data_IF_556057798065
#
_entry.id   IF_556057798065
#
_cell.length_a   1.000
_cell.length_b   1.000
_cell.length_c   1.000
_cell.angle_alpha   90.00
_cell.angle_beta   90.00
_cell.angle_gamma   90.00
#
_symmetry.space_group_name_H-M   'P 1'
#
loop_
_entity.id
_entity.type
_entity.pdbx_description
1 polymer ?
#
# COMPACT_ATOMS: atom_id res chain seq x y z
N UNK A 1 -15.16 4.71 -14.98
CA UNK A 1 -13.49 5.43 -13.94
C UNK A 1 -13.55 4.88 -13.54
N UNK A 2 -12.09 4.57 -13.68
CA UNK A 2 -11.28 3.40 -12.62
C UNK A 2 -11.29 3.72 -11.51
N UNK A 3 -11.72 2.37 -10.67
CA UNK A 3 -11.88 2.29 -9.07
C UNK A 3 -10.22 1.95 -8.38
N UNK A 4 -10.31 2.73 -7.46
CA UNK A 4 -8.81 2.47 -7.28
C UNK A 4 -8.88 2.19 -5.30
N UNK A 5 -7.95 1.21 -4.98
CA UNK A 5 -8.22 1.16 -3.55
C UNK A 5 -6.21 1.41 -3.48
N UNK A 6 -5.67 1.94 -2.27
CA UNK A 6 -4.56 2.50 -1.53
C UNK A 6 -4.53 1.52 -0.21
N UNK A 7 -3.65 0.43 -0.28
CA UNK A 7 -3.64 -0.65 0.66
C UNK A 7 -2.30 -0.29 1.59
N UNK A 8 -2.29 0.25 2.92
CA UNK A 8 -0.96 0.24 3.88
C UNK A 8 -1.28 -0.78 4.88
N UNK A 9 0.26 -1.58 5.29
CA UNK A 9 -0.39 -2.17 6.34
C UNK A 9 1.08 -2.54 7.21
N UNK A 10 0.74 -2.60 8.11
CA UNK A 10 2.58 -2.55 8.95
C UNK A 10 2.06 -2.71 10.36
N UNK A 11 2.80 -2.41 11.48
CA UNK A 11 2.68 -2.33 12.82
C UNK A 11 2.98 -0.80 13.22
N UNK A 12 1.95 -0.10 13.53
CA UNK A 12 2.45 1.21 14.18
C UNK A 12 3.04 1.13 15.65
N UNK A 13 3.06 0.51 15.95
CA UNK A 13 3.58 0.38 17.63
C UNK A 13 4.96 -0.09 17.39
N UNK A 14 5.94 -0.31 16.33
CA UNK A 14 7.09 -1.24 16.37
C UNK A 14 7.88 0.11 14.90
N UNK A 15 7.89 1.12 15.52
CA UNK A 15 8.42 2.66 14.27
C UNK A 15 8.24 2.23 13.21
N UNK A 16 9.30 2.33 12.28
CA UNK A 16 9.56 2.33 10.54
C UNK A 16 8.48 1.09 10.58
N UNK A 17 8.24 -0.04 10.83
CA UNK A 17 7.01 -0.75 10.11
C UNK A 17 5.93 -0.57 10.30
N UNK A 18 5.63 1.08 11.32
CA UNK A 18 3.64 1.48 10.58
C UNK A 18 4.33 2.90 9.78
N UNK A 19 4.87 2.83 9.10
CA UNK A 19 5.31 3.82 7.93
C UNK A 19 4.00 4.12 7.25
N UNK A 20 3.50 2.84 7.10
CA UNK A 20 2.19 3.17 5.84
C UNK A 20 1.17 3.93 6.19
N UNK A 21 0.85 3.70 7.41
CA UNK A 21 -0.64 4.61 8.27
C UNK A 21 -0.26 6.02 7.54
N UNK A 22 1.20 6.84 7.85
CA UNK A 22 1.30 8.02 8.18
C UNK A 22 1.11 8.06 6.34
N UNK A 23 1.81 7.46 5.52
CA UNK A 23 2.23 7.67 4.23
C UNK A 23 0.57 7.63 3.52
N UNK A 24 -0.50 6.51 4.23
CA UNK A 24 -1.91 6.92 3.96
C UNK A 24 -2.65 7.85 4.31
N UNK A 25 -2.25 8.10 5.75
CA UNK A 25 -2.62 10.23 5.71
C UNK A 25 -2.15 10.79 5.29
N UNK A 26 -0.70 10.88 4.82
CA UNK A 26 -0.97 12.25 3.48
C UNK A 26 -1.40 12.09 2.41
N UNK A 27 -1.48 11.15 2.13
CA UNK A 27 -2.67 10.79 0.62
C UNK A 27 -4.03 10.99 0.63
N UNK A 28 -4.17 10.83 1.86
CA UNK A 28 -5.89 11.25 2.28
C UNK A 28 -5.96 12.71 1.81
N UNK A 29 -4.98 13.22 2.91
CA UNK A 29 -4.82 15.00 3.12
C UNK A 29 -4.46 15.79 1.76
N UNK A 30 -4.13 14.71 0.63
CA UNK A 30 -3.78 15.68 -0.62
C UNK A 30 -5.21 15.31 -1.50
N UNK A 31 -5.78 14.50 -1.53
CA UNK A 31 -7.19 13.80 -1.59
C UNK A 31 -8.47 14.94 -1.07
N UNK A 32 -8.10 15.50 0.09
CA UNK A 32 -8.96 16.02 0.79
C UNK A 32 -9.94 15.08 1.52
N UNK A 33 -9.33 14.02 1.46
CA UNK A 33 -10.60 13.20 2.76
C UNK A 33 -9.71 13.09 4.23
N UNK A 34 -10.53 12.88 4.97
CA UNK A 34 -10.82 12.49 6.28
C UNK A 34 -9.20 11.63 6.72
N UNK A 35 -8.23 11.42 7.32
CA UNK A 35 -6.89 11.37 8.19
C UNK A 35 -7.86 9.47 8.81
N UNK A 36 -7.59 8.66 9.19
CA UNK A 36 -7.84 7.42 9.53
C UNK A 36 -7.12 8.07 11.03
N UNK A 37 -8.15 7.45 12.19
CA UNK A 37 -7.55 7.97 13.51
C UNK A 37 -6.87 6.67 13.75
N UNK A 38 -5.98 6.67 15.21
CA UNK A 38 -5.46 5.70 15.78
C UNK A 38 -6.74 4.51 15.94
N UNK A 39 -6.49 3.21 15.44
CA UNK A 39 -7.31 2.17 15.05
C UNK A 39 -8.41 2.20 14.29
N UNK A 40 -8.70 3.27 13.45
CA UNK A 40 -8.67 3.21 12.36
C UNK A 40 -8.65 2.64 10.92
N UNK A 41 -9.34 1.43 10.42
CA UNK A 41 -8.72 0.92 9.14
C UNK A 41 -9.27 1.76 7.71
N UNK A 42 -10.02 2.50 7.47
CA UNK A 42 -10.49 2.83 6.45
C UNK A 42 -11.31 1.92 5.79
N UNK A 43 -12.03 0.93 6.48
CA UNK A 43 -13.21 -0.53 5.45
C UNK A 43 -14.53 -0.21 6.03
N UNK A 44 -14.96 1.00 6.65
CA UNK A 44 -15.92 1.41 7.11
C UNK A 44 -16.73 2.71 5.84
N UNK A 45 -15.79 3.06 5.25
CA UNK A 45 -16.26 4.13 4.94
C UNK A 45 -15.85 4.28 3.28
N UNK A 46 -15.81 2.86 2.78
CA UNK A 46 -15.54 2.59 1.45
C UNK A 46 -16.55 3.70 0.45
N UNK A 47 -16.11 4.59 -0.42
CA UNK A 47 -17.22 5.33 -1.19
C UNK A 47 -16.81 5.22 -3.28
N UNK A 48 -16.02 4.52 -3.47
CA UNK A 48 -15.55 3.69 -4.65
C UNK A 48 -14.77 4.22 -5.58
N UNK A 49 -14.79 5.34 -5.55
CA UNK A 49 -13.96 6.30 -6.69
C UNK A 49 -11.89 6.01 -6.62
N UNK A 50 -11.75 6.31 -4.98
CA UNK A 50 -10.05 6.57 -4.99
C UNK A 50 -10.53 5.74 -3.09
N UNK A 51 -10.71 4.43 -2.68
CA UNK A 51 -10.31 4.59 -1.25
C UNK A 51 -9.12 3.89 -0.48
N UNK A 52 -8.97 4.13 0.49
CA UNK A 52 -7.66 4.11 1.44
C UNK A 52 -7.83 3.17 2.45
N UNK A 53 -7.29 2.33 2.77
CA UNK A 53 -7.19 1.92 3.92
C UNK A 53 -6.38 0.90 4.78
N UNK A 54 -6.08 0.91 5.92
CA UNK A 54 -4.48 0.23 6.66
C UNK A 54 -5.05 -0.65 7.79
N UNK A 55 -4.38 -1.92 7.07
CA UNK A 55 -4.06 -3.18 8.48
C UNK A 55 -3.01 -3.43 8.75
N UNK A 56 -3.21 -4.23 9.86
CA UNK A 56 -2.30 -4.84 10.58
C UNK A 56 -1.11 -5.39 9.93
N UNK A 57 -1.60 -6.29 8.68
CA UNK A 57 -1.44 -6.98 8.12
C UNK A 57 -2.16 -7.74 6.64
N UNK A 58 -1.62 -8.02 5.57
CA UNK A 58 -2.58 -8.87 4.81
C UNK A 58 -3.31 -9.74 5.28
N UNK A 59 -4.24 -9.98 4.84
CA UNK A 59 -4.94 -11.57 4.85
C UNK A 59 -6.19 -11.99 4.21
N UNK A 60 -6.26 -13.12 4.13
CA UNK A 60 -7.01 -13.35 2.31
C UNK A 60 -8.43 -13.02 2.34
N UNK A 61 -9.01 -12.75 3.70
CA UNK A 61 -10.66 -11.95 3.55
C UNK A 61 -10.76 -10.49 2.91
N UNK A 62 -9.74 -10.08 2.68
CA UNK A 62 -8.93 -8.65 1.89
C UNK A 62 -9.35 -9.12 0.51
N UNK A 63 -9.59 -10.35 -0.60
CA UNK A 63 -10.11 -10.71 -1.16
C UNK A 63 -11.19 -10.48 -1.86
N UNK A 64 -12.20 -10.51 -0.93
CA UNK A 64 -13.44 -10.45 -1.27
C UNK A 64 -14.07 -8.41 -1.66
N UNK A 65 -12.81 -7.16 -1.10
CA UNK A 65 -12.90 -6.41 -1.38
C UNK A 65 -12.35 -6.05 -2.43
N UNK A 66 -10.72 -6.55 -2.74
CA UNK A 66 -9.81 -6.23 -3.78
C UNK A 66 -10.51 -6.40 -5.63
N UNK A 67 -11.55 -7.75 -5.17
CA UNK A 67 -12.30 -8.22 -6.55
C UNK A 67 -12.88 -6.42 -6.76
N UNK A 68 -13.22 -5.89 -6.28
CA UNK A 68 -14.60 -4.72 -6.84
C UNK A 68 -13.32 -3.32 -7.60
N UNK A 69 -11.78 -3.89 -7.51
CA UNK A 69 -11.26 -2.29 -7.72
C UNK A 69 -10.14 -2.95 -8.85
N UNK A 70 -10.27 -1.78 -9.64
CA UNK A 70 -8.98 -1.82 -10.83
C UNK A 70 -7.57 -1.78 -11.09
N UNK A 71 -7.23 -0.93 -9.69
CA UNK A 71 -6.18 -0.47 -9.46
C UNK A 71 -5.75 -0.88 -7.84
N UNK A 72 -4.58 -1.37 -7.88
CA UNK A 72 -4.53 -1.67 -6.60
C UNK A 72 -3.26 -0.99 -5.94
N UNK A 73 -2.83 -0.36 -5.10
CA UNK A 73 -1.52 0.97 -4.81
C UNK A 73 -1.05 0.21 -3.82
N UNK A 74 -0.12 -1.28 -3.01
CA UNK A 74 0.15 -1.25 -1.45
C UNK A 74 0.91 -0.22 -1.26
N UNK A 75 0.89 -0.27 0.20
CA UNK A 75 2.00 0.36 0.80
C UNK A 75 2.73 -0.01 2.28
N UNK A 76 3.87 0.08 2.13
CA UNK A 76 5.04 -1.17 3.15
C UNK A 76 6.15 -0.50 3.39
N UNK A 77 6.55 -1.20 4.41
CA UNK A 77 8.02 -0.84 4.91
C UNK A 77 8.71 -2.10 4.17
N UNK A 78 10.00 -1.53 3.70
CA UNK A 78 11.02 -3.02 3.29
C UNK A 78 12.24 -2.24 4.00
N UNK A 79 13.38 -3.71 4.02
CA UNK A 79 14.46 -3.81 4.73
C UNK A 79 15.30 -4.60 3.44
N UNK A 80 16.87 -4.16 3.87
CA UNK A 80 17.71 -4.89 3.39
C UNK A 80 18.51 -3.74 2.35
N UNK A 81 19.18 -4.03 1.23
CA UNK A 81 20.27 -3.33 0.11
C UNK A 81 19.60 -3.22 -1.43
N UNK A 82 18.67 -4.23 -1.45
CA UNK A 82 18.15 -4.77 -3.17
C UNK A 82 17.10 -3.63 -3.67
N UNK A 83 16.50 -2.76 -2.60
CA UNK A 83 16.06 -1.96 -3.15
C UNK A 83 16.53 -0.65 -2.83
N UNK A 84 15.83 0.88 -3.61
CA UNK A 84 16.58 1.86 -3.04
C UNK A 84 15.34 2.07 -1.96
N UNK A 85 15.51 3.38 -1.35
CA UNK A 85 15.04 4.45 -0.18
C UNK A 85 13.98 4.69 -0.46
N UNK A 86 13.18 4.73 -1.06
CA UNK A 86 11.45 5.03 -2.18
C UNK A 86 11.89 4.18 -2.87
N UNK A 87 11.52 2.78 -3.19
CA UNK A 87 10.62 1.83 -4.14
C UNK A 87 9.60 1.98 -4.28
N UNK A 88 9.34 2.08 -6.02
CA UNK A 88 7.59 1.98 -6.54
C UNK A 88 8.13 1.01 -7.75
N UNK A 89 7.39 -0.31 -7.66
CA UNK A 89 7.58 -1.17 -8.56
C UNK A 89 5.89 -1.94 -8.88
N UNK A 90 5.64 -2.24 -9.80
CA UNK A 90 4.58 -3.64 -10.25
C UNK A 90 4.57 -4.41 -9.62
N UNK A 91 3.61 -4.52 -9.07
CA UNK A 91 3.17 -6.58 -8.69
C UNK A 91 2.35 -7.28 -9.51
N UNK A 92 2.89 -8.31 -9.95
CA UNK A 92 2.28 -8.99 -10.59
C UNK A 92 1.91 -10.75 -9.67
N UNK A 93 0.99 -11.28 -9.99
CA UNK A 93 0.71 -12.58 -9.12
C UNK A 93 1.20 -13.75 -8.87
N UNK A 94 1.98 -14.17 -8.08
CA UNK A 94 3.09 -15.48 -7.72
C UNK A 94 2.84 -16.12 -6.79
N UNK A 95 2.78 -17.16 -7.50
CA UNK A 95 2.58 -18.20 -6.45
C UNK A 95 3.91 -18.35 -5.62
N UNK A 96 4.42 -18.46 -4.08
CA UNK A 96 5.57 -18.20 -3.86
C UNK A 96 5.12 -20.12 -2.69
N UNK A 97 5.27 -20.80 -3.15
CA UNK A 97 5.53 -22.37 -2.39
C UNK A 97 6.28 -22.27 -1.04
N UNK A 98 5.89 -21.47 -0.30
CA UNK A 98 6.93 -21.41 1.06
C UNK A 98 6.09 -21.61 1.87
N UNK A 99 6.52 -22.57 2.58
CA UNK A 99 5.84 -23.25 3.52
C UNK A 99 5.98 -22.72 5.33
N UNK A 100 6.69 -21.47 5.03
CA UNK A 100 7.11 -20.88 6.19
C UNK A 100 6.71 -19.47 6.64
N UNK A 101 5.98 -18.97 5.76
CA UNK A 101 5.61 -17.29 6.35
C UNK A 101 3.71 -17.61 6.55
N UNK A 102 3.83 -17.28 7.54
CA UNK A 102 2.41 -17.05 7.53
C UNK A 102 1.72 -15.49 7.10
N UNK A 103 2.40 -14.70 6.86
CA UNK A 103 2.27 -13.52 6.12
C UNK A 103 1.91 -13.63 4.49
N UNK A 104 0.56 -13.45 4.76
CA UNK A 104 0.34 -12.94 3.06
C UNK A 104 1.47 -11.93 2.66
N UNK A 105 1.67 -11.98 1.00
CA UNK A 105 2.06 -10.78 0.02
C UNK A 105 1.47 -10.77 -0.44
N UNK A 106 1.75 -9.04 -1.07
CA UNK A 106 1.06 -8.45 -2.34
C UNK A 106 0.66 -9.33 -3.43
N UNK A 107 2.09 -10.50 -4.20
CA UNK A 107 2.16 -10.89 -5.33
C UNK A 107 1.16 -12.23 -4.96
N UNK A 108 1.20 -12.78 -3.53
CA UNK A 108 0.72 -14.21 -3.74
C UNK A 108 -1.12 -14.02 -3.47
N UNK A 109 -1.06 -12.66 -2.88
CA UNK A 109 -2.82 -12.33 -2.32
C UNK A 109 -3.25 -11.80 -4.24
N UNK A 110 -2.49 -11.04 -4.98
CA UNK A 110 -2.79 -11.29 -6.32
C UNK A 110 -2.89 -12.45 -6.96
N UNK A 111 -2.03 -13.31 -6.77
CA UNK A 111 -2.24 -14.91 -7.39
C UNK A 111 -3.48 -15.53 -7.37
N UNK A 112 -3.86 -15.31 -6.05
CA UNK A 112 -5.05 -15.67 -4.90
C UNK A 112 -6.60 -15.07 -5.58
N UNK A 113 -6.22 -13.74 -6.18
CA UNK A 113 -7.60 -12.99 -6.23
C UNK A 113 -7.67 -13.35 -7.94
N UNK A 114 -6.55 -13.79 -8.81
CA UNK A 114 -6.50 -14.25 -9.80
C UNK A 114 -7.09 -15.69 -9.97
N UNK A 115 -6.95 -16.43 -9.36
CA UNK A 115 -7.21 -17.72 -9.53
C UNK A 115 -8.84 -18.02 -8.67
N UNK A 116 -9.30 -17.22 -7.62
CA UNK A 116 -10.46 -17.45 -7.36
C UNK A 116 -11.57 -16.68 -7.76
N UNK A 117 -11.03 -15.29 -8.17
CA UNK A 117 -12.00 -14.70 -8.75
C UNK A 117 -11.56 -14.06 -10.38
N UNK A 118 -10.33 -14.77 -10.98
CA UNK A 118 -10.73 -14.47 -12.15
C UNK A 118 -10.22 -13.11 -12.25
N UNK A 119 -10.02 -12.28 -11.47
CA UNK A 119 -9.65 -11.19 -11.22
C UNK A 119 -8.45 -10.94 -11.27
N UNK A 120 -7.71 -9.67 -12.18
CA UNK A 120 -6.11 -9.57 -12.09
C UNK A 120 -6.13 -8.17 -12.68
N UNK A 121 -6.32 -7.30 -11.44
CA UNK A 121 -6.21 -5.29 -11.29
C UNK A 121 -4.74 -5.21 -11.42
N UNK A 122 -4.65 -3.98 -11.92
CA UNK A 122 -3.69 -3.42 -12.06
C UNK A 122 -3.18 -3.38 -10.84
N UNK A 123 -1.72 -3.26 -10.42
CA UNK A 123 -1.04 -3.21 -8.76
C UNK A 123 0.35 -3.16 -9.35
N UNK A 124 0.21 -2.16 -7.98
CA UNK A 124 1.88 -0.96 -7.82
C UNK A 124 1.97 -1.56 -6.25
N UNK A 125 3.49 -1.77 -5.87
CA UNK A 125 3.84 -1.43 -4.20
C UNK A 125 5.15 0.27 -3.99
N UNK A 126 4.11 0.99 -3.45
CA UNK A 126 5.20 2.18 -2.94
C UNK A 126 5.87 1.49 -1.62
N UNK A 127 7.01 1.69 -1.27
CA UNK A 127 7.70 1.20 -0.74
C UNK A 127 8.72 2.04 0.39
N UNK A 128 9.07 2.03 1.90
CA UNK A 128 10.42 3.47 2.03
C UNK A 128 11.12 2.25 3.07
N UNK A 129 12.35 2.45 2.76
CA UNK A 129 13.36 1.58 3.49
C UNK A 129 13.22 2.05 5.17
N UNK A 130 12.84 0.76 5.98
CA UNK A 130 12.93 0.86 7.79
C UNK A 130 14.12 1.11 8.19
N UNK A 131 14.59 1.30 9.19
CA UNK A 131 15.69 1.75 9.64
C UNK A 131 15.57 1.16 11.60
N UNK A 132 14.56 1.28 11.83
CA UNK A 132 14.01 0.99 13.18
C UNK A 132 13.02 0.10 13.81
N UNK A 133 12.75 -1.02 14.22
CA UNK A 133 11.62 -1.57 14.86
C UNK A 133 11.17 -1.61 15.99
N UNK A 134 11.69 -1.02 16.85
CA UNK A 134 11.48 -1.01 18.60
C UNK A 134 10.40 -0.44 18.64
N UNK A 135 9.66 -1.19 19.85
CA UNK A 135 9.07 -1.14 20.43
C UNK A 135 8.14 0.70 20.72
N UNK A 136 7.81 1.33 20.01
CA UNK A 136 7.74 2.79 20.30
C UNK A 136 6.87 3.15 19.43
N UNK A 137 6.29 4.59 19.41
CA UNK A 137 5.25 5.30 17.71
C UNK A 137 6.56 6.45 17.27
N UNK A 138 6.65 6.66 15.68
CA UNK A 138 7.38 7.93 15.34
C UNK A 138 8.49 7.06 14.96
N UNK A 139 8.52 7.95 13.62
CA UNK A 139 10.06 7.31 12.56
C UNK A 139 11.51 7.74 12.87
N UNK A 140 12.90 6.83 12.21
CA UNK A 140 13.36 7.10 12.75
C UNK A 140 13.65 8.37 11.16
N UNK A 141 14.62 9.07 11.81
CA UNK A 141 15.15 10.39 10.55
C UNK A 141 15.07 10.44 9.47
N UNK A 142 15.25 9.21 8.93
CA UNK A 142 15.79 8.99 7.32
C UNK A 142 14.41 8.23 6.83
N UNK A 143 13.60 7.60 7.70
CA UNK A 143 12.50 6.86 7.38
C UNK A 143 11.26 8.22 7.29
N UNK A 144 11.44 9.07 7.87
CA UNK A 144 10.46 10.04 8.45
C UNK A 144 10.95 10.96 6.87
N UNK A 145 11.79 10.94 6.67
CA UNK A 145 12.32 12.07 5.62
C UNK A 145 11.75 11.20 3.92
N UNK A 146 11.08 10.09 3.84
CA UNK A 146 10.55 9.29 2.50
C UNK A 146 9.24 9.77 2.86
N UNK A 147 8.35 10.26 3.61
CA UNK A 147 7.07 9.85 3.96
C UNK A 147 5.93 10.85 2.81
N UNK A 148 6.79 11.68 2.60
CA UNK A 148 5.99 12.92 1.58
C UNK A 148 6.52 12.74 0.32
N UNK A 149 7.84 11.96 0.05
CA UNK A 149 7.80 11.22 -1.45
C UNK A 149 7.19 10.61 -1.96
N UNK A 150 7.31 9.54 -0.66
CA UNK A 150 6.35 8.38 -1.05
C UNK A 150 4.95 8.37 -1.22
N UNK A 151 4.28 9.65 -0.42
CA UNK A 151 2.61 10.22 -0.75
C UNK A 151 2.82 10.72 -2.09
N UNK A 152 3.46 11.69 -2.88
CA UNK A 152 3.50 12.33 -3.74
C UNK A 152 3.80 11.02 -5.26
N UNK A 153 4.65 9.53 -4.36
CA UNK A 153 4.57 8.87 -5.85
C UNK A 153 3.55 8.28 -5.65
N UNK A 154 2.63 7.86 -4.96
CA UNK A 154 1.28 7.56 -4.74
C UNK A 154 0.06 8.52 -5.38
N UNK A 155 0.53 9.32 -5.76
CA UNK A 155 -1.02 10.53 -6.07
C UNK A 155 0.09 10.73 -7.85
N UNK A 156 0.85 10.63 -8.31
CA UNK A 156 1.42 10.06 -9.03
C UNK A 156 0.68 9.38 -9.92
N UNK A 157 1.25 8.21 -9.47
CA UNK A 157 0.24 6.60 -9.81
C UNK A 157 -1.25 7.02 -10.25
N UNK A 158 -1.75 7.38 -9.22
CA UNK A 158 -3.79 8.22 -9.41
C UNK A 158 -3.62 8.88 -10.84
N UNK A 159 -2.54 9.98 -10.91
CA UNK A 159 -2.96 11.07 -12.11
C UNK A 159 -2.77 10.21 -13.55
N UNK A 160 -1.40 8.98 -13.13
CA UNK A 160 -2.00 8.34 -14.58
C UNK A 160 -3.02 7.82 -15.55
N UNK A 161 -4.53 7.60 -14.72
CA UNK A 161 -5.46 7.66 -15.37
C UNK A 161 -6.24 9.04 -15.66
N UNK A 162 -5.87 9.92 -15.27
CA UNK A 162 -6.22 11.25 -16.29
C UNK A 162 -5.87 11.48 -17.76
N UNK A 163 -6.88 11.57 -18.56
CA UNK A 163 -6.38 11.21 -19.94
C UNK A 163 -5.60 12.41 -20.56
N UNK A 164 -4.46 13.36 -19.68
CA UNK A 164 -3.82 14.77 -20.35
C UNK A 164 -2.90 14.23 -19.18
N UNK A 165 -1.71 13.83 -19.41
CA UNK A 165 -0.31 13.84 -19.05
C UNK A 165 0.55 12.79 -19.13
N UNK A 166 1.52 12.38 -19.74
CA UNK A 166 2.08 11.31 -20.21
C UNK A 166 3.44 11.78 -19.02
N UNK A 167 2.89 10.78 -17.58
CA UNK A 167 4.26 10.93 -17.21
C UNK A 167 4.53 9.74 -16.39
N UNK A 168 6.10 9.39 -16.20
CA UNK A 168 6.39 8.17 -16.28
C UNK A 168 6.14 7.20 -15.08
N UNK A 169 5.25 6.15 -15.97
CA UNK A 169 5.45 5.22 -14.58
C UNK A 169 6.39 4.36 -13.77
N UNK A 170 6.65 3.87 -12.60
CA UNK A 170 7.36 3.22 -11.57
C UNK A 170 8.39 1.79 -12.99
#
# INVERSE_FOLDING_TARGET
>A
MRRTIIMGYGNIDRSDDGVACEIINLVRQKLGQIILEDGDTGLEKLDGKIDSVFLPQLVPEIMELLKNYDLIIFVDAHTGTDLDDLNCSRVTPQYISSTFTHHMTPDALLAFLKTLYQHEPESYIVSVRAHNFDFKRGFSPETQSLLNPASNKIIELLKIDLPHEKHSSC
#
